data_IF_811063985388
#
_entry.id   IF_811063985388
#
_cell.length_a   1.000
_cell.length_b   1.000
_cell.length_c   1.000
_cell.angle_alpha   90.00
_cell.angle_beta   90.00
_cell.angle_gamma   90.00
#
_symmetry.space_group_name_H-M   'P 1'
#
loop_
_entity.id
_entity.type
_entity.pdbx_description
1 polymer ?
#
# COMPACT_ATOMS: atom_id res chain seq x y z
N UNK A 1 15.80 -27.81 -30.48
CA UNK A 1 15.16 -26.35 -30.43
C UNK A 1 13.21 -26.70 -29.39
N UNK A 2 13.59 -27.16 -28.30
CA UNK A 2 12.32 -27.03 -27.85
C UNK A 2 11.57 -26.07 -27.07
N UNK A 3 10.12 -25.53 -28.11
CA UNK A 3 9.97 -24.22 -27.13
C UNK A 3 9.63 -24.21 -26.00
N UNK A 4 9.73 -23.20 -25.53
CA UNK A 4 10.02 -22.96 -23.51
C UNK A 4 8.39 -22.98 -23.37
N UNK A 5 8.14 -24.10 -22.54
CA UNK A 5 6.97 -24.42 -21.66
C UNK A 5 7.09 -23.26 -20.63
N UNK A 6 7.13 -22.54 -20.47
CA UNK A 6 7.52 -21.16 -19.22
C UNK A 6 5.71 -20.50 -19.45
N UNK A 7 4.74 -20.67 -20.27
CA UNK A 7 4.08 -19.47 -20.28
C UNK A 7 2.55 -19.28 -19.97
N UNK A 8 2.08 -20.32 -19.29
CA UNK A 8 0.44 -21.16 -18.78
C UNK A 8 0.12 -20.88 -17.10
N UNK A 9 1.22 -21.03 -16.35
CA UNK A 9 0.45 -21.66 -15.01
C UNK A 9 0.43 -19.79 -14.15
N UNK A 10 0.88 -18.67 -14.47
CA UNK A 10 0.97 -17.44 -13.49
C UNK A 10 0.32 -16.49 -13.96
N UNK A 11 -1.57 -16.73 -15.20
CA UNK A 11 -1.99 -15.84 -15.67
C UNK A 11 -3.37 -16.03 -14.81
N UNK A 12 -3.19 -16.30 -13.76
CA UNK A 12 -4.47 -16.49 -12.66
C UNK A 12 -3.55 -15.38 -11.42
N UNK A 13 -3.64 -14.17 -11.06
CA UNK A 13 -5.00 -13.77 -10.95
C UNK A 13 -4.54 -12.02 -10.88
N UNK A 14 -4.25 -11.67 -11.23
CA UNK A 14 -3.68 -10.24 -11.15
C UNK A 14 -5.06 -9.36 -11.15
N UNK A 15 -5.81 -8.77 -10.37
CA UNK A 15 -6.76 -7.52 -10.51
C UNK A 15 -6.13 -6.91 -11.63
N UNK A 16 -7.31 -6.61 -12.73
CA UNK A 16 -7.27 -5.22 -13.31
C UNK A 16 -6.80 -4.09 -13.09
N UNK A 17 -6.04 -3.39 -13.57
CA UNK A 17 -5.32 -2.24 -13.50
C UNK A 17 -5.85 -1.13 -12.35
N UNK A 18 -7.13 -0.68 -12.97
CA UNK A 18 -8.05 0.29 -12.20
C UNK A 18 -9.05 0.00 -10.64
N UNK A 19 -8.67 -1.74 -10.85
CA UNK A 19 -9.36 -2.50 -9.41
C UNK A 19 -7.85 -2.79 -8.53
N UNK A 20 -6.73 -3.22 -9.20
CA UNK A 20 -5.47 -3.05 -7.79
C UNK A 20 -5.62 -1.22 -7.69
N UNK A 21 -5.64 -0.10 -8.27
CA UNK A 21 -5.62 0.78 -8.00
C UNK A 21 -6.80 1.30 -6.91
N UNK A 22 -7.53 1.10 -6.95
CA UNK A 22 -9.07 1.17 -6.19
C UNK A 22 -8.69 0.35 -5.10
N UNK A 23 -8.20 -0.44 -4.69
CA UNK A 23 -7.89 -1.55 -3.90
C UNK A 23 -6.72 -0.82 -2.94
N UNK A 24 -5.74 -0.06 -3.25
CA UNK A 24 -4.58 0.21 -2.81
C UNK A 24 -5.60 1.85 -2.32
N UNK A 25 -6.33 2.51 -3.14
CA UNK A 25 -6.59 3.71 -2.81
C UNK A 25 -7.74 3.84 -1.72
N UNK A 26 -8.22 2.54 -1.46
CA UNK A 26 -9.69 1.80 0.22
C UNK A 26 -8.45 1.87 0.98
N UNK A 27 -7.45 0.87 0.98
CA UNK A 27 -6.45 0.87 2.08
C UNK A 27 -6.22 2.17 2.70
N UNK A 28 -5.66 3.78 1.70
CA UNK A 28 -5.19 4.34 2.12
C UNK A 28 -6.29 5.60 2.95
N UNK A 29 -7.38 5.43 2.11
CA UNK A 29 -8.78 6.14 2.98
C UNK A 29 -8.88 5.22 4.04
N UNK A 30 -8.88 4.09 4.49
CA UNK A 30 -8.79 3.59 5.85
C UNK A 30 -7.80 3.99 6.82
N UNK A 31 -6.61 3.95 6.30
CA UNK A 31 -6.11 4.69 7.24
C UNK A 31 -5.92 6.24 7.44
N UNK A 32 -6.98 6.92 6.63
CA UNK A 32 -7.05 8.05 7.18
C UNK A 32 -7.83 8.27 7.80
N UNK A 33 -8.91 7.18 7.84
CA UNK A 33 -9.90 7.40 8.73
C UNK A 33 -9.65 6.63 9.89
N UNK A 34 -8.85 5.79 10.55
CA UNK A 34 -7.98 4.91 11.91
C UNK A 34 -7.59 6.34 12.57
N UNK A 35 -6.68 7.27 11.50
CA UNK A 35 -6.09 8.64 12.58
C UNK A 35 -6.78 9.47 12.74
N UNK A 36 -8.48 9.54 12.33
CA UNK A 36 -9.05 10.33 12.64
C UNK A 36 -9.86 9.82 13.82
N UNK A 37 -10.19 8.53 14.06
CA UNK A 37 -10.95 8.02 14.68
C UNK A 37 -9.45 7.68 15.94
N UNK A 38 -8.74 7.06 15.62
CA UNK A 38 -7.89 6.70 17.05
C UNK A 38 -7.87 7.18 18.33
N UNK A 39 -8.19 8.46 19.17
CA UNK A 39 -8.36 8.28 20.42
C UNK A 39 -10.05 8.35 20.78
N UNK A 40 -10.62 8.21 20.09
CA UNK A 40 -11.86 7.53 20.28
C UNK A 40 -12.56 6.28 20.14
N UNK A 41 -11.74 5.32 19.76
CA UNK A 41 -11.89 4.13 20.46
C UNK A 41 -11.14 3.27 21.13
N UNK A 42 -12.23 2.60 22.76
CA UNK A 42 -11.48 2.57 23.30
C UNK A 42 -10.88 1.49 23.44
N UNK A 43 -10.76 0.39 22.61
CA UNK A 43 -10.25 -0.91 22.26
C UNK A 43 -10.23 -1.66 21.13
N UNK A 44 -9.32 -0.94 20.43
CA UNK A 44 -8.57 -1.66 19.36
C UNK A 44 -7.49 -1.06 19.49
N UNK A 45 -6.01 -2.32 19.62
CA UNK A 45 -4.32 -1.71 19.20
C UNK A 45 -4.36 -1.04 18.08
N UNK A 46 -4.53 0.07 17.68
CA UNK A 46 -4.37 0.76 16.85
C UNK A 46 -3.43 0.69 15.73
N UNK A 47 -2.13 0.86 16.84
CA UNK A 47 -0.83 0.32 16.36
C UNK A 47 -0.95 -1.13 15.45
N UNK A 48 -1.77 -2.20 15.86
CA UNK A 48 -1.42 -3.79 14.93
C UNK A 48 -2.31 -3.42 13.81
N UNK A 49 -3.62 -2.42 14.04
CA UNK A 49 -4.58 -2.26 12.82
C UNK A 49 -3.63 -2.04 11.28
N UNK A 50 -3.32 -0.43 12.29
CA UNK A 50 -2.00 0.34 11.03
C UNK A 50 -1.06 -0.69 10.45
N UNK A 51 -0.56 -1.29 11.41
CA UNK A 51 0.38 -2.38 10.71
C UNK A 51 0.26 -3.40 9.81
N UNK A 52 -1.00 -3.78 10.29
CA UNK A 52 -2.03 -4.96 8.90
C UNK A 52 -2.02 -4.28 8.23
N UNK A 53 -2.43 -2.77 8.16
CA UNK A 53 -3.03 -2.06 6.65
C UNK A 53 -1.51 -1.44 6.13
N UNK A 54 -0.13 -1.64 6.38
CA UNK A 54 0.57 -1.50 5.74
C UNK A 54 1.20 -2.95 5.53
N UNK A 55 1.03 -3.55 6.17
CA UNK A 55 1.50 -4.72 5.55
C UNK A 55 0.60 -5.63 4.03
N UNK A 56 -0.72 -5.16 4.22
CA UNK A 56 -1.62 -5.08 3.05
C UNK A 56 -0.90 -4.55 1.83
N UNK A 57 0.12 -3.65 2.26
CA UNK A 57 0.28 -2.46 0.90
C UNK A 57 1.65 -3.35 0.35
N UNK A 58 2.33 -4.07 1.29
CA UNK A 58 3.21 -4.95 1.07
C UNK A 58 3.28 -5.53 -0.87
N UNK A 59 2.49 -5.82 -1.21
CA UNK A 59 1.98 -6.29 -1.84
C UNK A 59 2.45 -5.35 -3.31
N UNK A 60 2.07 -4.33 -3.45
CA UNK A 60 2.82 -3.01 -3.76
C UNK A 60 4.09 -3.32 -4.44
N UNK A 61 5.07 -3.82 -3.64
CA UNK A 61 6.29 -4.01 -4.19
C UNK A 61 6.49 -5.08 -4.61
N UNK A 62 5.86 -6.37 -5.20
CA UNK A 62 5.57 -7.63 -6.08
C UNK A 62 4.93 -7.08 -7.02
N UNK A 63 4.20 -6.10 -7.62
CA UNK A 63 3.24 -5.59 -8.30
C UNK A 63 4.14 -4.56 -9.20
N UNK A 64 4.95 -3.92 -8.63
CA UNK A 64 5.68 -2.64 -9.26
C UNK A 64 6.84 -3.24 -9.11
N UNK A 65 7.44 -4.54 -9.54
CA UNK A 65 9.01 -5.39 -10.09
C UNK A 65 8.96 -4.59 -11.58
N UNK A 66 9.85 -4.76 -12.09
CA UNK A 66 10.16 -4.07 -13.70
C UNK A 66 9.68 -5.29 -14.62
N UNK A 67 9.51 -6.83 -14.21
CA UNK A 67 8.87 -7.84 -15.38
C UNK A 67 7.48 -7.39 -14.71
N UNK A 68 6.84 -6.74 -13.80
CA UNK A 68 5.23 -7.25 -13.38
C UNK A 68 4.38 -6.47 -14.61
N UNK A 69 3.58 -7.37 -14.36
CA UNK A 69 2.29 -6.10 -15.50
C UNK A 69 1.65 -5.02 -15.52
N UNK A 70 1.80 -4.49 -13.52
CA UNK A 70 1.52 -2.87 -13.63
C UNK A 70 2.62 -1.96 -14.05
N UNK A 71 4.36 -2.69 -13.85
CA UNK A 71 5.15 -1.98 -14.09
C UNK A 71 6.13 -1.10 -12.73
N UNK A 72 6.89 -0.58 -12.90
CA UNK A 72 7.58 -0.16 -11.91
C UNK A 72 7.00 1.22 -11.56
N UNK A 73 6.17 1.88 -12.47
CA UNK A 73 5.25 3.30 -12.22
C UNK A 73 4.06 2.86 -11.47
N UNK A 74 3.65 1.79 -11.13
CA UNK A 74 2.30 1.57 -10.12
C UNK A 74 2.63 2.54 -8.62
N UNK A 75 3.10 2.73 -8.36
CA UNK A 75 3.29 2.99 -6.97
C UNK A 75 3.20 4.66 -7.39
N UNK A 76 3.25 5.68 -8.17
CA UNK A 76 3.16 6.79 -8.82
C UNK A 76 2.17 6.82 -9.16
N UNK A 77 0.86 6.11 -9.65
CA UNK A 77 0.03 6.06 -10.06
C UNK A 77 -1.22 5.99 -9.03
N UNK A 78 -0.87 5.49 -8.26
CA UNK A 78 -1.40 6.12 -6.71
C UNK A 78 -1.56 7.59 -6.17
N UNK A 79 -2.25 8.26 -6.19
CA UNK A 79 -2.50 9.33 -5.86
C UNK A 79 -3.38 10.03 -4.95
N UNK A 80 -4.86 9.21 -5.10
CA UNK A 80 -5.69 9.43 -4.49
C UNK A 80 -5.91 8.45 -2.89
N UNK A 81 -6.87 8.46 -1.76
CA UNK A 81 -6.43 10.16 -1.51
C UNK A 81 -5.16 10.21 -1.05
N UNK A 82 -4.83 11.72 -0.48
CA UNK A 82 -3.36 11.61 -0.05
C UNK A 82 -3.67 10.99 1.54
N UNK A 83 -2.78 10.86 2.04
CA UNK A 83 -2.63 10.72 3.10
C UNK A 83 -2.63 12.09 3.95
N UNK A 84 -3.44 12.09 4.68
CA UNK A 84 -3.54 13.34 6.27
C UNK A 84 -2.08 13.57 6.95
N UNK A 85 -2.18 14.94 7.20
CA UNK A 85 -1.16 15.00 8.39
C UNK A 85 -1.26 14.32 9.65
N UNK A 86 -2.52 13.86 10.05
CA UNK A 86 -3.10 12.75 11.24
C UNK A 86 -2.36 11.53 10.93
N UNK A 87 -2.37 11.02 9.77
CA UNK A 87 -2.35 9.33 9.20
C UNK A 87 -0.42 9.67 9.28
N UNK A 88 0.42 10.79 8.52
CA UNK A 88 1.47 10.69 8.50
C UNK A 88 2.13 10.45 10.00
N UNK A 89 1.38 11.39 11.38
CA UNK A 89 2.16 11.28 12.65
C UNK A 89 1.51 10.01 12.99
N UNK A 90 0.70 9.22 12.41
CA UNK A 90 0.01 8.32 13.30
C UNK A 90 1.19 6.88 12.68
N UNK A 91 1.46 6.61 11.21
CA UNK A 91 2.58 5.86 10.85
C UNK A 91 3.71 6.17 11.67
N UNK A 92 4.31 7.53 11.44
CA UNK A 92 5.72 8.03 12.34
C UNK A 92 5.63 7.22 13.53
N UNK A 93 4.46 7.66 14.29
CA UNK A 93 4.53 6.73 15.94
C UNK A 93 4.34 5.53 16.37
N UNK A 94 3.15 4.66 15.03
CA UNK A 94 2.48 3.53 16.08
C UNK A 94 3.49 2.57 14.71
N UNK A 95 4.06 2.55 13.40
CA UNK A 95 4.33 1.45 13.14
C UNK A 95 5.99 1.40 12.97
N UNK A 96 6.06 0.29 12.90
CA UNK A 96 7.64 0.19 12.84
C UNK A 96 8.79 0.75 11.78
N UNK A 97 9.86 0.79 12.11
CA UNK A 97 10.43 1.27 11.04
C UNK A 97 10.43 0.48 9.51
N UNK A 98 10.47 -0.92 9.15
CA UNK A 98 10.55 -1.20 8.37
C UNK A 98 9.14 -0.96 7.52
N UNK A 99 8.33 -0.72 8.02
CA UNK A 99 6.93 -0.29 6.94
C UNK A 99 7.09 1.41 7.02
N UNK A 100 7.71 2.10 7.83
CA UNK A 100 8.72 3.86 7.24
C UNK A 100 9.22 3.30 5.82
N UNK A 101 10.17 2.67 5.87
CA UNK A 101 11.02 2.57 5.10
C UNK A 101 10.53 1.94 4.07
N UNK A 102 9.85 1.16 4.01
CA UNK A 102 8.52 0.66 2.89
C UNK A 102 7.84 1.47 2.22
N UNK A 103 7.36 2.39 3.14
CA UNK A 103 6.35 3.84 2.42
C UNK A 103 7.61 4.47 1.69
N UNK A 104 8.35 4.89 2.35
CA UNK A 104 9.20 5.71 1.86
C UNK A 104 10.24 5.72 0.35
N UNK A 105 10.35 3.76 0.39
CA UNK A 105 10.57 3.38 -1.20
C UNK A 105 9.22 3.73 -2.08
N UNK A 106 8.17 3.64 -1.68
CA UNK A 106 7.06 3.99 -2.70
C UNK A 106 6.91 5.28 -3.27
N UNK A 107 7.56 6.58 -2.78
CA UNK A 107 7.47 8.01 -3.64
C UNK A 107 7.17 8.69 -2.18
N UNK A 108 7.56 9.71 -2.54
CA UNK A 108 7.06 10.99 -1.43
C UNK A 108 5.04 11.34 -1.11
N UNK A 109 4.45 11.14 -1.75
CA UNK A 109 3.05 10.70 -1.70
C UNK A 109 2.98 9.72 -0.67
N UNK A 110 3.92 8.45 -0.20
CA UNK A 110 3.55 8.05 0.66
C UNK A 110 3.92 8.23 2.21
N UNK A 111 4.69 9.41 2.24
CA UNK A 111 5.29 10.15 3.96
C UNK A 111 5.26 11.12 4.08
N UNK A 112 4.58 12.21 2.66
CA UNK A 112 3.93 13.71 3.22
C UNK A 112 2.73 13.61 3.23
N UNK A 113 1.96 14.42 3.76
CA UNK A 113 1.01 15.15 3.41
C UNK A 113 0.22 15.22 2.07
N UNK A 114 -0.38 15.24 1.19
CA UNK A 114 -0.94 15.99 0.66
C UNK A 114 -2.10 17.07 0.73
#
# INVERSE_FOLDING_TARGET
>A
MHPSTLERSDIKRYPPLDQAIDAVEKIRYVLNQLALIQNQVVEPNVQQVAERLVNSLRWISRVSASDSIYGPRFPARISEPPFTARTIELLRTRVNASHLEFLKRLGKNWIESG
#
